data_IF_838158391970
#
_entry.id   IF_838158391970
#
_cell.length_a   1.000
_cell.length_b   1.000
_cell.length_c   1.000
_cell.angle_alpha   90.00
_cell.angle_beta   90.00
_cell.angle_gamma   90.00
#
_symmetry.space_group_name_H-M   'P 1'
#
loop_
_entity.id
_entity.type
_entity.pdbx_description
1 polymer ?
#
# COMPACT_ATOMS: atom_id res chain seq x y z
N UNK A 1 -0.07 6.28 -10.19
CA UNK A 1 -0.95 6.29 -9.87
C UNK A 1 -1.66 7.17 -8.45
N UNK A 2 -2.66 7.38 -8.23
CA UNK A 2 -3.28 8.10 -6.69
C UNK A 2 -3.61 7.32 -5.95
N UNK A 3 -3.48 7.39 -4.46
CA UNK A 3 -3.10 6.65 -3.53
C UNK A 3 -3.73 7.63 -2.37
N UNK A 4 -4.67 7.44 -1.46
CA UNK A 4 -5.51 7.77 -0.68
C UNK A 4 -5.82 6.64 0.57
N UNK A 5 -4.77 7.36 1.97
CA UNK A 5 -5.10 5.93 2.93
C UNK A 5 -6.11 6.94 3.69
N UNK A 6 -6.93 6.62 4.57
CA UNK A 6 -7.81 7.01 5.54
C UNK A 6 -7.44 6.46 6.26
N UNK A 7 -7.30 6.62 8.12
CA UNK A 7 -7.76 6.05 9.20
C UNK A 7 -9.02 5.81 9.66
N UNK A 8 -9.86 5.01 9.74
CA UNK A 8 -11.37 4.96 10.43
C UNK A 8 -11.61 4.68 11.66
N UNK A 9 -10.68 4.13 12.39
CA UNK A 9 -10.74 3.33 13.70
C UNK A 9 -9.16 3.13 14.23
N UNK A 10 -9.12 3.26 15.78
CA UNK A 10 -7.89 2.79 15.88
C UNK A 10 -8.51 2.38 17.98
N UNK A 11 -7.80 1.12 17.65
CA UNK A 11 -7.93 0.43 18.99
C UNK A 11 -6.99 0.80 20.14
N UNK A 12 -7.64 0.60 21.15
CA UNK A 12 -6.43 0.87 22.58
C UNK A 12 -5.03 0.07 22.81
N UNK A 13 -4.76 -0.63 22.18
CA UNK A 13 -3.53 -1.49 21.60
C UNK A 13 -2.77 -1.17 20.70
N UNK A 14 -3.14 0.27 19.63
CA UNK A 14 -2.62 1.40 19.09
C UNK A 14 -2.87 -0.18 17.37
N UNK A 15 -3.71 -1.03 17.04
CA UNK A 15 -4.04 -1.39 15.67
C UNK A 15 -5.07 -0.34 15.61
N UNK A 16 -4.89 0.15 13.76
CA UNK A 16 -5.76 0.55 13.17
C UNK A 16 -6.45 -0.07 12.01
N UNK A 17 -7.43 0.81 11.57
CA UNK A 17 -8.20 0.09 10.62
C UNK A 17 -8.23 1.07 10.10
N UNK A 18 -7.52 0.66 8.39
CA UNK A 18 -7.10 2.04 7.26
C UNK A 18 -8.19 1.31 6.36
N UNK A 19 -8.30 2.29 5.37
CA UNK A 19 -8.98 2.13 3.74
C UNK A 19 -7.99 2.97 3.05
N UNK A 20 -7.74 2.27 2.14
CA UNK A 20 -6.61 2.22 1.23
C UNK A 20 -7.54 2.42 0.11
N UNK A 21 -7.63 3.61 -0.98
CA UNK A 21 -8.07 4.33 -1.90
C UNK A 21 -6.88 4.14 -3.29
N UNK A 22 -7.14 3.52 -4.12
CA UNK A 22 -6.07 3.58 -5.38
C UNK A 22 -6.98 3.81 -6.34
N UNK A 23 -6.56 4.42 -7.27
CA UNK A 23 -6.90 5.25 -8.42
C UNK A 23 -6.03 5.34 -9.63
N UNK A 24 -6.40 4.76 -10.87
CA UNK A 24 -5.25 4.69 -12.00
C UNK A 24 -6.11 5.31 -13.12
N UNK A 25 -5.83 5.54 -14.35
CA UNK A 25 -6.77 6.38 -15.37
C UNK A 25 -7.64 5.17 -15.88
N UNK A 26 -7.50 3.78 -15.86
CA UNK A 26 -8.57 3.12 -16.34
C UNK A 26 -9.44 2.32 -15.39
N UNK A 27 -8.55 2.05 -13.69
CA UNK A 27 -9.09 1.18 -12.45
C UNK A 27 -9.36 2.20 -11.28
N UNK A 28 -9.94 1.83 -10.89
CA UNK A 28 -10.34 2.55 -8.97
C UNK A 28 -10.23 0.99 -8.08
N UNK A 29 -9.88 1.22 -6.75
CA UNK A 29 -10.24 -0.13 -5.77
C UNK A 29 -10.17 1.12 -4.29
N UNK A 30 -10.87 0.44 -3.90
CA UNK A 30 -11.23 0.72 -2.19
C UNK A 30 -10.67 -0.65 -1.04
N UNK A 31 -9.92 -0.59 -0.81
CA UNK A 31 -9.89 -1.74 0.10
C UNK A 31 -9.57 -1.43 1.93
N UNK A 32 -10.39 -2.13 3.04
CA UNK A 32 -9.79 -2.32 4.16
C UNK A 32 -8.85 -3.11 4.92
N UNK A 33 -8.33 -3.00 5.66
CA UNK A 33 -7.33 -3.48 6.31
C UNK A 33 -6.80 -3.06 7.85
N UNK A 34 -6.52 -3.84 8.46
CA UNK A 34 -6.23 -3.48 9.97
C UNK A 34 -4.43 -3.74 9.92
N UNK A 35 -3.73 -2.74 10.51
CA UNK A 35 -2.30 -3.35 11.01
C UNK A 35 -1.74 -2.29 12.33
N UNK A 36 -0.67 -2.35 12.62
CA UNK A 36 0.02 -1.18 13.36
C UNK A 36 0.98 -0.49 12.75
N UNK A 37 1.12 0.89 13.28
CA UNK A 37 1.21 2.07 12.70
C UNK A 37 3.55 1.92 12.38
N UNK A 38 3.95 0.90 13.38
CA UNK A 38 5.23 0.30 13.39
C UNK A 38 5.70 -0.32 11.56
N UNK A 39 4.78 -1.38 11.73
CA UNK A 39 4.66 -2.13 10.28
C UNK A 39 4.31 -1.26 8.89
N UNK A 40 3.72 -0.22 9.18
CA UNK A 40 3.67 0.76 8.39
C UNK A 40 4.86 1.96 7.93
N UNK A 41 4.95 1.86 8.73
CA UNK A 41 6.43 2.77 8.67
C UNK A 41 7.50 2.11 8.45
N UNK A 42 7.79 0.92 9.03
CA UNK A 42 8.74 -0.26 8.15
C UNK A 42 9.03 0.06 6.76
N UNK A 43 7.63 -0.13 6.25
CA UNK A 43 8.06 -0.04 4.78
C UNK A 43 7.54 1.32 3.74
N UNK A 44 7.72 1.93 4.43
CA UNK A 44 7.69 3.74 4.26
C UNK A 44 8.87 3.72 4.32
N UNK A 45 9.64 3.06 4.92
CA UNK A 45 11.49 3.49 5.59
C UNK A 45 11.91 2.85 3.92
N UNK A 46 11.32 1.81 3.91
CA UNK A 46 11.99 0.62 2.93
C UNK A 46 11.33 1.37 1.66
N UNK A 47 10.76 2.04 1.35
CA UNK A 47 10.28 2.87 -0.12
C UNK A 47 11.52 3.83 -0.07
N UNK A 48 11.53 5.09 1.19
CA UNK A 48 12.60 5.95 0.89
C UNK A 48 13.52 5.47 0.76
N UNK A 49 13.96 3.79 0.78
CA UNK A 49 15.49 3.06 0.34
C UNK A 49 15.86 2.90 -0.75
N UNK A 50 14.33 2.74 -1.17
CA UNK A 50 14.36 1.81 -2.25
C UNK A 50 15.14 2.53 -4.06
N UNK A 51 16.18 1.41 -4.45
CA UNK A 51 16.92 2.06 -5.37
C UNK A 51 17.19 2.11 -6.57
N UNK A 52 15.87 1.12 -7.00
CA UNK A 52 15.43 0.84 -8.23
C UNK A 52 16.54 -0.64 -9.05
N UNK A 53 17.18 -1.20 -7.72
CA UNK A 53 17.37 -2.66 -8.13
C UNK A 53 16.69 -3.64 -8.16
N UNK A 54 16.64 -4.69 -9.20
CA UNK A 54 15.84 -5.52 -9.08
C UNK A 54 15.94 -6.88 -8.01
N UNK A 55 16.66 -6.39 -6.82
CA UNK A 55 17.20 -7.19 -6.05
C UNK A 55 15.92 -6.09 -4.57
N UNK A 56 15.66 -4.89 -4.73
CA UNK A 56 14.89 -4.51 -3.96
C UNK A 56 13.24 -4.56 -3.80
N UNK A 57 12.84 -5.56 -2.77
CA UNK A 57 11.62 -5.47 -2.40
C UNK A 57 10.44 -4.82 -1.40
N UNK A 58 10.91 -3.73 -0.99
CA UNK A 58 9.96 -2.98 -0.43
C UNK A 58 8.78 -3.97 0.09
N UNK A 59 7.70 -4.35 0.81
CA UNK A 59 6.58 -4.66 0.31
C UNK A 59 5.84 -4.69 1.84
N UNK A 60 5.24 -4.23 1.93
CA UNK A 60 4.01 -3.85 2.80
C UNK A 60 2.61 -4.79 2.37
N UNK A 61 2.32 -6.18 3.90
CA UNK A 61 1.27 -7.19 2.99
C UNK A 61 0.57 -7.41 4.53
N UNK A 62 -0.83 -7.59 4.93
CA UNK A 62 -1.82 -7.14 5.54
C UNK A 62 -2.64 -8.33 5.29
N UNK A 63 -3.38 -9.27 5.88
CA UNK A 63 -4.12 -10.60 6.43
C UNK A 63 -3.43 -11.38 5.92
N UNK A 64 -4.73 -12.09 4.91
CA UNK A 64 -3.92 -13.79 4.32
C UNK A 64 -4.76 -13.57 2.79
N UNK A 65 -4.08 -13.94 2.38
CA UNK A 65 -4.86 -14.88 1.07
C UNK A 65 -5.52 -16.25 1.19
N UNK A 66 -4.94 -16.87 2.66
CA UNK A 66 -5.58 -18.56 2.70
C UNK A 66 -6.65 -18.02 4.37
N UNK A 67 -7.53 -19.37 4.53
CA UNK A 67 -8.21 -19.36 5.57
C UNK A 67 -9.49 -18.11 5.52
N UNK A 68 -9.74 -17.73 6.89
CA UNK A 68 -11.14 -16.65 7.16
C UNK A 68 -10.92 -15.48 6.95
N UNK A 69 -10.18 -14.95 7.01
CA UNK A 69 -9.40 -13.22 6.80
C UNK A 69 -10.13 -12.75 6.06
N UNK A 70 -10.73 -11.57 6.59
CA UNK A 70 -11.77 -11.10 5.25
C UNK A 70 -10.91 -9.98 4.36
N UNK A 71 -9.87 -9.67 4.81
CA UNK A 71 -9.09 -9.03 3.59
C UNK A 71 -7.94 -9.17 4.15
N UNK A 72 -7.43 -8.76 2.25
CA UNK A 72 -6.26 -9.40 2.08
C UNK A 72 -5.35 -8.16 1.29
N UNK A 73 -4.36 -6.97 1.59
CA UNK A 73 -3.68 -6.51 0.85
C UNK A 73 -2.31 -6.44 0.78
N UNK A 74 -2.18 -6.12 -0.50
CA UNK A 74 -0.46 -5.82 -0.79
C UNK A 74 -0.22 -5.02 -1.56
N UNK A 75 1.03 -4.42 -1.15
CA UNK A 75 1.77 -2.83 -1.26
C UNK A 75 2.84 -3.40 -2.09
N UNK A 76 3.52 -3.09 -3.16
CA UNK A 76 5.13 -3.60 -3.02
C UNK A 76 5.20 -2.61 -4.46
N UNK A 77 6.67 -2.08 -3.97
CA UNK A 77 7.41 -1.49 -5.06
C UNK A 77 8.57 -2.57 -5.40
N UNK A 78 8.83 -2.61 -7.40
CA UNK A 78 9.63 -3.15 -7.51
C UNK A 78 10.18 -2.70 -9.03
N UNK A 79 11.76 -2.87 -8.80
CA UNK A 79 12.43 -3.26 -10.33
C UNK A 79 12.11 -3.90 -11.26
N UNK A 80 11.50 -3.72 -12.88
CA UNK A 80 11.04 -4.83 -13.51
C UNK A 80 12.29 -5.28 -14.47
N UNK A 81 13.29 -4.59 -14.55
CA UNK A 81 14.39 -4.60 -15.40
C UNK A 81 15.64 -4.17 -14.68
N UNK A 82 16.75 -4.18 -15.22
CA UNK A 82 18.43 -3.65 -15.02
C UNK A 82 18.80 -2.36 -14.93
N UNK A 83 17.87 -1.39 -15.82
CA UNK A 83 17.73 -0.65 -16.36
C UNK A 83 16.89 0.77 -15.26
N UNK A 84 16.45 0.37 -14.37
CA UNK A 84 15.91 0.85 -13.17
C UNK A 84 14.30 1.00 -13.40
N UNK A 85 13.75 0.81 -14.84
CA UNK A 85 12.60 1.07 -15.06
C UNK A 85 11.51 -0.01 -13.90
N UNK A 86 10.48 0.96 -12.89
CA UNK A 86 10.19 0.64 -11.54
C UNK A 86 8.70 0.56 -11.43
N UNK A 87 7.85 -0.34 -10.80
CA UNK A 87 6.81 0.04 -10.56
C UNK A 87 6.05 -0.02 -9.30
N UNK A 88 4.89 0.19 -8.91
CA UNK A 88 3.77 0.28 -7.40
C UNK A 88 3.08 -0.69 -7.61
N UNK A 89 2.80 -1.46 -7.36
CA UNK A 89 2.17 -2.99 -7.67
C UNK A 89 1.15 -3.08 -5.97
N UNK A 90 -0.45 -2.48 -6.68
CA UNK A 90 -1.32 -3.11 -5.62
C UNK A 90 -1.89 -4.10 -6.11
N UNK A 91 -2.27 -5.00 -5.06
CA UNK A 91 -3.00 -6.77 -4.72
C UNK A 91 -3.67 -6.28 -3.71
N UNK A 92 -5.16 -6.89 -3.66
CA UNK A 92 -6.22 -6.76 -2.85
C UNK A 92 -6.99 -7.80 -2.75
N UNK A 93 -7.78 -8.44 -1.93
CA UNK A 93 -8.57 -9.15 -2.09
C UNK A 93 -9.78 -8.90 -0.65
N UNK A 94 -11.07 -8.81 -1.20
CA UNK A 94 -12.13 -8.71 -0.33
C UNK A 94 -12.75 -9.78 -0.18
N UNK A 95 -12.90 -11.36 1.21
CA UNK A 95 -13.53 -12.12 1.07
C UNK A 95 -15.30 -11.69 1.31
N UNK A 96 -15.54 -12.46 0.79
CA UNK A 96 -17.38 -12.47 1.65
C UNK A 96 -18.32 -13.05 0.77
N UNK A 97 -19.65 -12.97 0.75
CA UNK A 97 -20.08 -13.98 0.36
C UNK A 97 -19.92 -13.83 -1.10
N UNK A 98 -20.68 -14.49 -1.80
CA UNK A 98 -20.55 -14.59 -3.98
C UNK A 98 -21.13 -12.98 -4.09
N UNK A 99 -21.41 -11.80 -3.28
CA UNK A 99 -22.43 -10.86 -3.44
C UNK A 99 -21.15 -9.91 -3.12
N UNK A 100 -20.47 -10.08 -2.00
CA UNK A 100 -19.52 -9.09 -1.35
C UNK A 100 -17.77 -9.43 -1.82
N UNK A 101 -17.37 -10.22 -3.07
CA UNK A 101 -16.32 -11.22 -3.07
C UNK A 101 -15.73 -10.15 -4.06
N UNK A 102 -14.62 -9.70 -4.05
CA UNK A 102 -13.28 -9.03 -5.33
C UNK A 102 -11.93 -8.67 -4.63
N UNK A 103 -11.65 -9.30 -5.93
CA UNK A 103 -10.18 -9.47 -5.98
C UNK A 103 -9.60 -7.66 -7.05
N UNK A 104 -8.68 -7.29 -7.00
CA UNK A 104 -8.00 -6.30 -7.74
C UNK A 104 -6.15 -6.67 -8.01
N UNK A 105 -5.42 -6.92 -8.82
CA UNK A 105 -4.28 -6.55 -9.35
C UNK A 105 -3.63 -6.02 -10.10
N UNK A 106 -3.35 -4.77 -9.48
CA UNK A 106 -3.05 -3.70 -10.82
C UNK A 106 -1.39 -3.29 -10.68
N UNK A 107 -0.77 -2.66 -11.73
CA UNK A 107 0.43 -2.30 -11.42
C UNK A 107 0.56 -0.55 -12.31
N UNK A 108 1.39 0.43 -11.74
CA UNK A 108 0.97 1.62 -12.09
C UNK A 108 3.03 1.32 -12.14
N UNK A 109 3.54 2.22 -13.72
CA UNK A 109 4.84 2.63 -13.44
C UNK A 109 5.30 3.76 -12.94
N UNK A 110 6.51 3.72 -12.33
CA UNK A 110 6.79 4.52 -11.42
C UNK A 110 8.14 4.91 -11.49
N UNK A 111 8.33 6.07 -11.25
CA UNK A 111 9.81 6.63 -11.21
C UNK A 111 10.49 6.22 -9.93
N UNK A 112 11.56 6.09 -9.45
CA UNK A 112 12.41 5.98 -8.99
C UNK A 112 11.88 6.73 -7.16
N UNK A 113 12.58 7.98 -7.77
CA UNK A 113 12.14 9.47 -7.04
C UNK A 113 11.06 9.46 -6.55
N UNK A 114 9.34 9.33 -7.74
CA UNK A 114 8.50 9.14 -7.30
C UNK A 114 8.27 8.33 -6.04
N UNK A 115 8.64 7.29 -6.14
CA UNK A 115 8.38 5.92 -4.71
C UNK A 115 9.71 6.19 -3.52
N UNK A 116 10.64 7.06 -3.94
CA UNK A 116 11.38 7.76 -2.94
C UNK A 116 10.00 8.71 -2.04
N UNK A 117 10.15 9.36 -2.87
CA UNK A 117 8.74 10.32 -2.44
C UNK A 117 7.63 10.60 -2.06
N UNK A 118 6.98 8.93 -2.26
CA UNK A 118 6.38 8.32 -1.37
C UNK A 118 6.08 8.13 -0.23
N UNK A 119 7.63 7.09 0.11
CA UNK A 119 8.28 6.86 1.44
C UNK A 119 7.78 7.95 2.32
N UNK A 120 8.89 9.14 1.74
CA UNK A 120 8.93 10.62 2.67
C UNK A 120 7.97 10.24 3.12
N UNK A 121 6.58 10.85 2.00
CA UNK A 121 5.20 11.60 2.40
C UNK A 121 4.52 10.40 3.32
N UNK A 122 4.85 9.67 3.12
CA UNK A 122 4.34 8.30 4.44
C UNK A 122 4.81 8.51 5.16
N UNK A 123 6.31 8.52 5.91
CA UNK A 123 6.79 8.84 7.09
C UNK A 123 6.21 10.37 7.27
N UNK A 124 6.41 11.18 7.29
CA UNK A 124 6.28 12.28 7.52
C UNK A 124 4.05 11.99 8.13
N UNK A 125 3.49 11.37 7.17
CA UNK A 125 1.99 11.70 7.69
C UNK A 125 2.06 10.47 8.90
N UNK A 126 2.46 9.30 8.89
CA UNK A 126 2.73 8.51 10.02
C UNK A 126 3.37 9.09 11.46
N UNK A 127 4.24 9.72 11.31
CA UNK A 127 4.55 10.31 12.57
C UNK A 127 3.69 11.39 13.11
N UNK A 128 3.35 12.35 12.21
CA UNK A 128 1.88 13.79 12.62
C UNK A 128 0.46 12.48 12.90
N UNK A 129 0.42 11.15 12.41
CA UNK A 129 -0.56 10.56 13.11
C UNK A 129 -2.05 11.68 12.66
N UNK A 130 -1.92 11.62 11.25
CA UNK A 130 -3.55 12.03 11.06
C UNK A 130 -3.85 11.15 10.16
N UNK A 131 -5.46 11.46 10.17
CA UNK A 131 -6.66 10.77 9.77
C UNK A 131 -6.70 10.32 8.36
N UNK A 132 -6.13 11.44 7.63
CA UNK A 132 -6.33 11.46 5.69
C UNK A 132 -4.69 11.64 5.32
N UNK A 133 -4.48 10.58 3.77
CA UNK A 133 -2.99 10.56 3.52
C UNK A 133 -3.57 11.00 1.93
N UNK A 134 -2.88 11.24 1.07
CA UNK A 134 -2.96 11.69 0.00
C UNK A 134 -1.65 11.76 -0.85
N UNK A 135 -1.47 10.92 -1.96
CA UNK A 135 0.05 10.90 -3.00
C UNK A 135 -0.59 10.80 -4.04
N UNK A 136 -0.12 11.73 -5.17
CA UNK A 136 -0.46 11.79 -6.58
C UNK A 136 1.18 12.19 -7.24
N UNK A 137 1.58 10.78 -7.97
CA UNK A 137 2.79 11.31 -8.08
C UNK A 137 3.27 13.03 -9.55
#
# INVERSE_FOLDING_TARGET
MKLRIVKRWQDDDGMVELELHAETRDYATRSRFYTYPDRLMRFAHELVDFSGATADRPCFEEGSQEGTSAYWIRLRALAFDARGHSLLQLSTVRRGDVLERAAFDYSSEMEVAAINRLGTTLVAWIEVGADDFVYEP
#
